data_IF_905976174030
#
_entry.id   IF_905976174030
#
_cell.length_a   1.000
_cell.length_b   1.000
_cell.length_c   1.000
_cell.angle_alpha   90.00
_cell.angle_beta   90.00
_cell.angle_gamma   90.00
#
_symmetry.space_group_name_H-M   'P 1'
#
loop_
_entity.id
_entity.type
_entity.pdbx_description
1 polymer ?
#
# COMPACT_ATOMS: atom_id res chain seq x y z
N UNK A 1 -19.73 -13.26 -13.59
CA UNK A 1 -21.03 -13.22 -12.90
C UNK A 1 -21.76 -14.19 -12.78
N UNK A 2 -21.11 -15.71 -13.49
CA UNK A 2 -21.78 -16.86 -13.24
C UNK A 2 -21.16 -17.74 -12.01
N UNK A 3 -19.98 -17.37 -12.07
CA UNK A 3 -19.30 -18.39 -10.86
C UNK A 3 -19.60 -17.53 -9.25
N UNK A 4 -19.74 -16.41 -9.27
CA UNK A 4 -20.19 -16.07 -7.85
C UNK A 4 -21.22 -16.12 -7.73
N UNK A 5 -22.55 -16.25 -8.42
CA UNK A 5 -24.09 -16.79 -8.49
C UNK A 5 -23.58 -18.44 -8.32
N UNK A 6 -22.88 -19.62 -8.89
CA UNK A 6 -23.10 -20.37 -8.11
C UNK A 6 -22.05 -20.47 -7.04
N UNK A 7 -21.32 -19.76 -6.62
CA UNK A 7 -21.25 -20.04 -4.99
C UNK A 7 -22.18 -18.99 -3.94
N UNK A 8 -22.95 -18.25 -4.44
CA UNK A 8 -24.23 -18.12 -3.46
C UNK A 8 -25.30 -18.98 -3.41
N UNK A 9 -25.67 -19.65 -4.38
CA UNK A 9 -27.04 -20.49 -4.96
C UNK A 9 -27.29 -21.02 -4.09
N UNK A 10 -26.06 -21.60 -3.01
CA UNK A 10 -26.65 -22.38 -1.52
C UNK A 10 -27.35 -21.58 -0.76
N UNK A 11 -26.63 -20.37 -0.07
CA UNK A 11 -27.31 -19.61 0.59
C UNK A 11 -28.35 -18.82 0.03
N UNK A 12 -28.90 -18.70 -1.45
CA UNK A 12 -30.05 -18.10 -1.74
C UNK A 12 -30.79 -18.93 -1.69
N UNK A 13 -30.94 -20.33 -1.87
CA UNK A 13 -31.82 -21.27 -1.91
C UNK A 13 -32.72 -21.41 -0.17
N UNK A 14 -31.92 -21.09 0.94
CA UNK A 14 -31.95 -21.39 1.90
C UNK A 14 -32.66 -20.15 2.67
N UNK A 15 -32.17 -18.92 1.97
CA UNK A 15 -32.96 -17.88 2.52
C UNK A 15 -34.26 -17.94 1.62
N UNK A 16 -34.50 -18.34 0.58
CA UNK A 16 -35.55 -18.18 -0.40
C UNK A 16 -36.58 -18.89 0.21
N UNK A 17 -36.11 -20.29 0.93
CA UNK A 17 -36.61 -21.28 1.18
C UNK A 17 -37.39 -21.07 2.56
N UNK A 18 -36.50 -20.34 3.31
CA UNK A 18 -37.35 -19.83 4.77
C UNK A 18 -38.65 -18.39 4.75
N UNK A 19 -38.37 -17.78 3.27
CA UNK A 19 -39.14 -16.75 2.91
C UNK A 19 -38.42 -15.29 3.22
N UNK A 20 -37.20 -15.33 2.86
CA UNK A 20 -36.12 -14.19 3.15
C UNK A 20 -36.15 -13.81 1.38
N UNK A 21 -35.55 -12.36 1.48
CA UNK A 21 -35.12 -12.35 0.14
C UNK A 21 -33.52 -11.61 0.85
N UNK A 22 -32.71 -12.06 -0.65
CA UNK A 22 -31.52 -11.90 -0.54
C UNK A 22 -31.06 -11.16 -1.83
N UNK A 23 -29.58 -10.42 -1.44
CA UNK A 23 -29.36 -9.89 -2.61
C UNK A 23 -27.67 -9.48 -2.40
N UNK A 24 -27.11 -9.85 -3.64
CA UNK A 24 -25.82 -8.73 -3.54
C UNK A 24 -25.24 -7.83 -3.93
N UNK A 25 -24.34 -7.14 -2.98
CA UNK A 25 -24.37 -5.39 -2.93
C UNK A 25 -23.24 -4.85 -2.97
N UNK A 26 -23.17 -3.69 -3.06
CA UNK A 26 -21.62 -2.68 -3.34
C UNK A 26 -20.18 -2.93 -4.57
N UNK A 27 -19.39 -3.62 -3.96
CA UNK A 27 -18.11 -3.26 -5.01
C UNK A 27 -18.44 -4.57 -5.91
N UNK A 28 -18.90 -5.46 -5.45
CA UNK A 28 -19.10 -6.72 -5.90
C UNK A 28 -19.76 -6.54 -7.41
N UNK A 29 -21.13 -5.73 -6.81
CA UNK A 29 -22.22 -5.18 -8.42
C UNK A 29 -21.37 -4.78 -9.58
N UNK A 30 -20.67 -3.82 -8.96
CA UNK A 30 -19.97 -2.75 -9.59
C UNK A 30 -18.99 -3.49 -10.43
N UNK A 31 -18.26 -4.28 -10.14
CA UNK A 31 -17.27 -4.28 -10.59
C UNK A 31 -17.13 -5.76 -11.70
N UNK A 32 -18.43 -6.41 -11.63
CA UNK A 32 -19.02 -7.04 -12.25
C UNK A 32 -19.75 -6.21 -13.36
N UNK A 33 -20.24 -5.45 -13.32
CA UNK A 33 -20.71 -4.16 -14.45
C UNK A 33 -19.38 -3.52 -15.33
N UNK A 34 -18.57 -3.39 -14.81
CA UNK A 34 -17.16 -3.31 -15.28
C UNK A 34 -16.32 -4.35 -16.21
N UNK A 35 -17.16 -5.56 -15.85
CA UNK A 35 -16.31 -6.83 -16.30
C UNK A 35 -14.90 -7.17 -15.88
N UNK A 36 -14.88 -6.74 -14.47
CA UNK A 36 -13.54 -7.28 -14.13
C UNK A 36 -13.58 -8.31 -13.03
N UNK A 37 -12.96 -9.26 -13.08
CA UNK A 37 -12.60 -10.43 -12.89
C UNK A 37 -12.13 -10.08 -10.88
N UNK A 38 -13.02 -11.09 -10.24
CA UNK A 38 -13.05 -11.42 -8.83
C UNK A 38 -12.28 -12.36 -8.66
N UNK A 39 -11.08 -11.91 -7.55
CA UNK A 39 -10.22 -12.46 -6.42
C UNK A 39 -10.75 -13.69 -5.84
N UNK A 40 -10.59 -14.63 -5.93
CA UNK A 40 -10.31 -15.49 -4.66
C UNK A 40 -10.42 -14.91 -3.07
N UNK A 41 -9.46 -14.00 -3.56
CA UNK A 41 -9.57 -13.01 -1.67
C UNK A 41 -10.78 -12.30 -1.93
N UNK A 42 -11.36 -11.65 -2.99
CA UNK A 42 -12.51 -10.71 -2.57
C UNK A 42 -14.04 -11.50 -2.13
N UNK A 43 -14.10 -10.81 -0.43
CA UNK A 43 -15.51 -11.10 0.08
C UNK A 43 -16.55 -10.54 -0.54
N UNK A 44 -17.66 -11.61 -0.25
CA UNK A 44 -18.60 -11.40 -1.09
C UNK A 44 -20.08 -10.90 0.02
N UNK A 45 -20.08 -9.69 -0.65
CA UNK A 45 -21.29 -8.40 0.84
C UNK A 45 -22.80 -9.08 -0.13
N UNK A 46 -23.10 -9.58 1.31
CA UNK A 46 -25.24 -9.83 0.93
C UNK A 46 -25.69 -9.22 1.56
N UNK A 47 -26.38 -8.85 1.11
CA UNK A 47 -27.66 -8.05 2.17
C UNK A 47 -29.50 -8.45 2.14
N UNK A 48 -29.96 -8.47 3.39
CA UNK A 48 -31.61 -9.44 3.49
C UNK A 48 -32.45 -8.77 4.59
N UNK A 49 -33.64 -9.12 4.19
CA UNK A 49 -34.61 -8.74 5.52
C UNK A 49 -34.32 -9.76 6.52
N UNK A 50 -33.78 -10.67 6.64
CA UNK A 50 -33.68 -11.57 8.02
C UNK A 50 -32.55 -10.93 9.03
N UNK A 51 -33.23 -10.88 10.14
CA UNK A 51 -32.57 -10.56 10.90
C UNK A 51 -31.32 -11.25 11.54
N UNK A 52 -29.93 -10.92 12.40
CA UNK A 52 -28.89 -12.16 12.56
C UNK A 52 -29.25 -13.57 13.13
N UNK A 53 -29.91 -13.41 14.42
CA UNK A 53 -30.36 -14.41 14.51
C UNK A 53 -30.70 -15.25 13.13
N UNK A 54 -31.61 -15.14 12.54
CA UNK A 54 -31.99 -15.99 11.49
C UNK A 54 -31.29 -15.80 10.41
N UNK A 55 -30.32 -15.09 9.62
CA UNK A 55 -28.81 -15.21 9.53
C UNK A 55 -28.14 -16.47 9.59
N UNK A 56 -27.90 -16.43 10.78
CA UNK A 56 -26.89 -17.34 11.82
C UNK A 56 -27.65 -19.37 11.18
N UNK A 57 -28.99 -19.30 11.72
CA UNK A 57 -29.93 -20.25 11.93
C UNK A 57 -29.69 -20.82 10.17
N UNK A 58 -29.84 -19.71 9.18
CA UNK A 58 -29.70 -20.48 8.47
C UNK A 58 -28.48 -20.51 7.07
N UNK A 59 -27.37 -19.66 7.78
CA UNK A 59 -25.82 -19.94 6.92
C UNK A 59 -25.38 -21.00 8.10
N UNK A 60 -25.95 -21.57 9.13
CA UNK A 60 -24.83 -22.54 10.06
C UNK A 60 -25.10 -23.97 9.20
N UNK A 61 -25.94 -24.60 8.27
CA UNK A 61 -26.26 -25.92 8.09
C UNK A 61 -25.10 -25.78 6.63
N UNK A 62 -24.90 -24.58 6.21
CA UNK A 62 -23.91 -24.38 4.93
C UNK A 62 -22.66 -24.12 4.90
N UNK A 63 -22.41 -23.60 6.49
CA UNK A 63 -21.31 -22.94 7.05
C UNK A 63 -19.97 -23.84 7.02
N UNK A 64 -18.76 -24.01 6.55
CA UNK A 64 -17.72 -24.54 7.61
C UNK A 64 -16.64 -23.77 8.76
N UNK A 65 -17.60 -22.74 8.89
CA UNK A 65 -17.30 -21.32 10.06
C UNK A 65 -18.25 -20.07 9.92
N UNK A 66 -19.09 -19.80 10.91
CA UNK A 66 -19.89 -18.70 11.25
C UNK A 66 -19.37 -18.07 12.00
N UNK A 67 -18.98 -16.53 11.70
CA UNK A 67 -18.70 -15.16 12.80
C UNK A 67 -19.37 -14.15 13.31
N UNK A 68 -19.20 -13.61 14.23
CA UNK A 68 -20.67 -12.89 14.54
C UNK A 68 -19.95 -11.12 15.11
N UNK A 69 -18.60 -11.27 14.40
CA UNK A 69 -18.04 -9.63 15.24
C UNK A 69 -18.86 -8.75 14.49
N UNK A 70 -19.66 -8.73 13.72
CA UNK A 70 -20.74 -7.64 13.26
C UNK A 70 -21.91 -7.61 13.99
N UNK A 71 -22.19 -8.80 14.62
CA UNK A 71 -23.77 -8.76 14.80
C UNK A 71 -24.75 -7.71 15.49
N UNK A 72 -24.20 -6.96 16.05
CA UNK A 72 -24.51 -5.91 16.44
C UNK A 72 -25.12 -4.42 16.03
N UNK A 73 -24.22 -4.93 14.62
CA UNK A 73 -24.22 -3.60 13.39
C UNK A 73 -25.39 -4.87 12.33
N UNK A 74 -25.97 -5.51 12.86
CA UNK A 74 -26.77 -6.43 11.64
C UNK A 74 -26.22 -7.58 11.03
N UNK A 75 -24.53 -7.66 10.63
CA UNK A 75 -23.69 -8.25 9.72
C UNK A 75 -23.24 -9.80 10.90
N UNK A 76 -23.42 -10.55 9.66
CA UNK A 76 -22.96 -12.23 10.30
C UNK A 76 -22.02 -12.26 9.04
N UNK A 77 -20.96 -13.13 9.79
CA UNK A 77 -20.05 -13.68 8.51
C UNK A 77 -19.82 -15.00 8.51
N UNK A 78 -19.86 -15.23 7.24
CA UNK A 78 -20.10 -17.21 6.79
C UNK A 78 -18.80 -17.49 5.84
N UNK A 79 -17.77 -19.21 6.48
CA UNK A 79 -17.49 -19.38 4.85
C UNK A 79 -18.52 -20.62 4.82
N UNK A 80 -18.22 -20.79 3.35
CA UNK A 80 -19.42 -21.20 2.56
C UNK A 80 -18.22 -21.72 1.26
N UNK A 81 -18.03 -23.63 1.42
CA UNK A 81 -16.92 -23.54 0.12
C UNK A 81 -15.35 -22.91 0.04
N UNK A 82 -14.97 -22.74 1.13
CA UNK A 82 -13.82 -21.86 1.22
C UNK A 82 -13.99 -20.63 1.50
N UNK A 83 -15.21 -19.91 0.35
CA UNK A 83 -15.22 -18.33 0.46
C UNK A 83 -16.05 -17.73 1.68
N UNK A 84 -15.75 -16.58 1.92
CA UNK A 84 -16.29 -15.64 3.13
C UNK A 84 -17.65 -14.73 2.20
N UNK A 85 -17.98 -14.67 2.86
CA UNK A 85 -19.37 -13.82 2.87
C UNK A 85 -19.80 -13.18 4.19
N UNK A 86 -20.14 -11.82 3.92
CA UNK A 86 -20.43 -11.10 4.84
C UNK A 86 -21.89 -10.70 4.68
N UNK A 87 -22.91 -11.14 5.62
CA UNK A 87 -24.66 -11.05 5.24
C UNK A 87 -25.00 -10.24 6.19
N UNK A 88 -25.65 -9.09 5.78
CA UNK A 88 -26.13 -8.08 6.40
C UNK A 88 -27.24 -7.62 6.38
N UNK A 89 -28.55 -7.72 7.63
CA UNK A 89 -30.07 -7.42 7.53
C UNK A 89 -29.64 -5.41 6.57
N UNK A 90 -30.88 -5.34 6.04
CA UNK A 90 -31.10 -4.40 5.35
C UNK A 90 -31.12 -3.34 6.77
N UNK A 91 -30.57 -1.91 6.46
CA UNK A 91 -30.43 -1.16 7.50
C UNK A 91 -31.05 0.14 6.76
N UNK A 92 -31.67 0.91 7.97
CA UNK A 92 -32.05 2.29 7.66
C UNK A 92 -31.55 3.00 8.78
N UNK A 93 -30.05 3.63 9.13
CA UNK A 93 -29.11 3.67 10.01
C UNK A 93 -29.81 5.32 10.37
N UNK A 94 -30.05 5.52 11.27
CA UNK A 94 -30.12 7.24 11.88
C UNK A 94 -28.89 7.56 12.45
N UNK A 95 -28.31 8.52 11.89
CA UNK A 95 -26.83 9.40 12.24
C UNK A 95 -27.20 10.72 13.28
N UNK A 96 -26.62 10.75 14.37
CA UNK A 96 -26.75 12.13 15.11
C UNK A 96 -25.64 12.52 14.92
N UNK A 97 -25.97 14.53 14.60
CA UNK A 97 -24.58 15.36 14.02
C UNK A 97 -23.56 15.03 14.84
N UNK A 98 -23.20 14.40 16.30
CA UNK A 98 -21.76 14.76 17.20
C UNK A 98 -21.02 13.42 17.05
N UNK A 99 -22.07 12.59 16.51
CA UNK A 99 -21.58 10.80 16.68
C UNK A 99 -21.61 10.96 14.99
N UNK A 100 -20.73 9.44 14.75
CA UNK A 100 -20.79 9.36 13.71
C UNK A 100 -21.06 7.66 13.94
N UNK A 101 -21.29 7.39 14.93
CA UNK A 101 -22.33 5.68 15.07
C UNK A 101 -23.26 6.30 15.13
N UNK A 102 -24.19 5.76 13.79
CA UNK A 102 -25.59 5.44 13.92
C UNK A 102 -26.00 4.53 14.64
N UNK A 103 -27.05 4.83 15.11
CA UNK A 103 -28.16 4.28 15.52
C UNK A 103 -28.72 2.82 14.62
N UNK A 104 -28.18 1.83 15.32
CA UNK A 104 -28.94 1.20 13.99
C UNK A 104 -30.39 0.65 14.14
N UNK A 105 -31.02 1.21 12.52
CA UNK A 105 -32.27 0.84 12.65
C UNK A 105 -32.24 -0.32 11.52
N UNK A 106 -32.92 -1.43 11.73
CA UNK A 106 -33.00 -2.40 11.23
C UNK A 106 -34.11 -1.86 10.24
N UNK A 107 -33.85 -2.20 9.03
CA UNK A 107 -35.02 -1.52 7.45
C UNK A 107 -35.54 -2.80 7.07
N UNK A 108 -36.67 -3.07 6.34
CA UNK A 108 -37.55 -4.42 5.63
C UNK A 108 -37.43 -4.00 3.92
N UNK A 109 -36.60 -2.79 3.86
CA UNK A 109 -36.35 -2.33 2.21
C UNK A 109 -35.09 -2.46 2.02
N UNK A 110 -35.07 -2.85 0.80
CA UNK A 110 -33.56 -2.95 -0.14
C UNK A 110 -33.24 -1.31 -0.03
N UNK A 111 -33.97 -0.40 -0.73
CA UNK A 111 -33.83 0.96 -1.15
C UNK A 111 -33.56 1.90 0.09
N UNK A 112 -33.81 1.33 1.18
CA UNK A 112 -32.87 1.89 2.20
C UNK A 112 -31.98 1.62 2.46
N UNK A 113 -31.55 0.02 2.53
CA UNK A 113 -30.24 -0.14 2.57
C UNK A 113 -29.49 0.63 1.28
N UNK A 114 -29.56 0.60 0.48
CA UNK A 114 -28.97 1.52 -0.82
C UNK A 114 -29.13 2.74 -0.81
N UNK A 115 -29.97 3.76 -0.47
CA UNK A 115 -30.11 4.95 -0.27
C UNK A 115 -28.76 5.79 0.86
N UNK A 116 -28.15 4.64 1.88
CA UNK A 116 -27.32 4.89 3.02
C UNK A 116 -25.97 4.91 2.47
N UNK A 117 -25.68 4.14 1.58
CA UNK A 117 -24.32 3.72 0.99
C UNK A 117 -23.72 5.53 0.32
N UNK A 118 -22.26 4.84 0.34
CA UNK A 118 -21.26 6.14 -0.13
C UNK A 118 -21.51 6.59 -1.57
N UNK A 119 -21.43 6.14 -2.48
CA UNK A 119 -21.76 6.19 -3.84
C UNK A 119 -22.70 5.66 -4.44
N UNK A 120 -23.82 6.13 -5.35
CA UNK A 120 -24.37 5.69 -6.48
C UNK A 120 -23.94 4.43 -6.90
N UNK A 121 -22.43 4.54 -7.91
CA UNK A 121 -22.11 3.33 -8.34
C UNK A 121 -21.68 1.90 -7.04
N UNK A 122 -21.52 2.29 -6.23
CA UNK A 122 -21.77 1.11 -4.88
C UNK A 122 -23.71 1.11 -4.66
N UNK A 123 -24.27 1.99 -4.93
CA UNK A 123 -25.58 1.34 -4.00
C UNK A 123 -26.57 0.98 -5.10
N UNK A 124 -26.21 0.06 -5.70
CA UNK A 124 -26.55 -1.10 -6.37
C UNK A 124 -27.02 -2.89 -5.96
N UNK A 125 -28.03 -3.25 -6.18
CA UNK A 125 -28.14 -4.84 -5.66
C UNK A 125 -28.59 -5.76 -6.58
N UNK A 126 -27.83 -7.05 -6.47
CA UNK A 126 -28.37 -8.37 -7.44
C UNK A 126 -29.37 -9.06 -6.97
N UNK A 127 -30.57 -9.12 -7.08
CA UNK A 127 -31.42 -10.28 -6.32
C UNK A 127 -31.01 -11.95 -6.65
N UNK A 128 -31.47 -12.58 -5.73
CA UNK A 128 -30.67 -13.81 -6.02
C UNK A 128 -31.84 -14.50 -5.21
N UNK A 129 -32.25 -15.57 -5.70
CA UNK A 129 -31.65 -16.42 -7.13
C UNK A 129 -32.04 -15.39 -8.55
N UNK A 130 -33.35 -14.59 -8.32
CA UNK A 130 -33.68 -13.91 -9.88
C UNK A 130 -33.15 -13.50 -10.61
N UNK A 131 -31.71 -12.80 -10.52
CA UNK A 131 -30.54 -12.39 -10.60
C UNK A 131 -31.02 -10.44 -11.67
N UNK A 132 -31.89 -9.75 -11.04
CA UNK A 132 -32.66 -8.72 -11.23
C UNK A 132 -31.79 -7.52 -10.34
N UNK A 133 -31.34 -6.54 -11.42
CA UNK A 133 -30.96 -5.07 -10.94
C UNK A 133 -31.76 -4.22 -10.05
N UNK A 134 -31.19 -4.27 -9.12
CA UNK A 134 -32.07 -3.00 -8.71
C UNK A 134 -31.30 -2.02 -8.44
N UNK A 135 -31.37 -0.80 -8.89
CA UNK A 135 -30.41 0.21 -9.57
C UNK A 135 -31.26 1.19 -8.86
N UNK A 136 -31.77 2.05 -7.73
CA UNK A 136 -32.97 3.29 -7.40
C UNK A 136 -32.04 4.04 -7.16
N UNK A 137 -30.92 4.17 -7.41
CA UNK A 137 -30.08 5.91 -7.81
C UNK A 137 -29.31 6.10 -8.92
N UNK A 138 -29.37 4.91 -10.19
CA UNK A 138 -28.78 5.41 -11.09
C UNK A 138 -27.38 5.24 -11.31
N UNK A 139 -27.09 4.05 -10.21
CA UNK A 139 -25.18 3.74 -9.89
C UNK A 139 -24.49 2.77 -11.72
N UNK A 140 -25.82 2.38 -12.18
CA UNK A 140 -25.53 1.53 -13.34
C UNK A 140 -25.48 2.92 -14.57
N UNK A 141 -25.74 3.65 -14.73
CA UNK A 141 -25.82 4.80 -15.81
C UNK A 141 -24.51 5.79 -15.14
N UNK A 142 -24.62 5.99 -14.04
CA UNK A 142 -23.59 7.00 -13.76
C UNK A 142 -22.25 6.57 -13.52
N UNK A 143 -21.79 4.94 -14.11
CA UNK A 143 -20.95 3.54 -13.97
C UNK A 143 -20.51 3.86 -15.19
N UNK A 144 -21.22 4.03 -16.11
CA UNK A 144 -21.28 4.23 -17.27
C UNK A 144 -20.60 5.37 -17.78
N UNK A 145 -21.42 6.50 -17.11
CA UNK A 145 -20.82 7.82 -17.93
C UNK A 145 -19.56 8.16 -17.20
N UNK A 146 -18.72 7.15 -16.31
CA UNK A 146 -17.46 7.97 -15.57
C UNK A 146 -18.17 8.99 -14.47
N UNK A 147 -19.12 9.17 -13.66
CA UNK A 147 -19.47 10.30 -12.79
C UNK A 147 -19.54 9.68 -10.95
N UNK A 148 -19.26 10.38 -10.40
CA UNK A 148 -18.92 10.01 -8.82
C UNK A 148 -19.98 11.38 -7.89
N UNK A 149 -21.32 10.31 -8.13
CA UNK A 149 -22.78 11.03 -6.96
C UNK A 149 -22.32 10.09 -6.05
N UNK A 150 -23.43 10.34 -5.05
CA UNK A 150 -23.81 9.74 -3.34
C UNK A 150 -25.75 9.87 -3.56
N UNK A 151 -26.00 8.37 -3.49
CA UNK A 151 -27.32 8.47 -3.16
C UNK A 151 -28.63 9.31 -2.82
N UNK A 152 -27.98 10.10 -1.76
CA UNK A 152 -28.49 10.70 -1.27
C UNK A 152 -28.29 12.43 -1.26
N UNK A 153 -28.13 13.55 -1.27
CA UNK A 153 -27.81 15.22 -1.04
C UNK A 153 -25.86 14.94 -0.51
N UNK A 154 -25.14 15.08 -1.28
CA UNK A 154 -23.71 14.94 -0.98
C UNK A 154 -23.50 15.44 0.76
N UNK A 155 -24.34 16.57 1.41
CA UNK A 155 -23.89 16.99 2.28
C UNK A 155 -24.51 16.28 3.46
N UNK A 156 -26.18 15.76 3.49
CA UNK A 156 -26.88 14.12 4.50
C UNK A 156 -25.36 13.39 4.17
N UNK A 157 -25.05 12.55 3.43
CA UNK A 157 -24.05 11.63 2.97
C UNK A 157 -22.73 11.81 4.03
N UNK A 158 -21.96 12.80 3.64
CA UNK A 158 -21.13 13.19 4.58
C UNK A 158 -21.15 14.13 5.57
N UNK A 159 -22.13 14.23 6.12
CA UNK A 159 -22.82 14.73 7.75
C UNK A 159 -22.75 13.14 8.23
N UNK A 160 -23.52 12.29 7.61
CA UNK A 160 -23.57 10.55 7.99
C UNK A 160 -22.34 10.23 8.52
N UNK A 161 -21.38 10.14 7.54
CA UNK A 161 -19.97 9.81 7.66
C UNK A 161 -19.30 10.43 7.06
N UNK A 162 -18.01 11.16 7.59
CA UNK A 162 -16.97 11.71 7.00
C UNK A 162 -15.96 11.43 6.21
N UNK A 163 -15.66 10.34 6.26
CA UNK A 163 -15.07 9.05 6.09
C UNK A 163 -15.07 8.79 4.38
N UNK A 164 -16.61 9.10 3.78
CA UNK A 164 -17.18 9.31 2.60
C UNK A 164 -16.34 10.18 1.72
N UNK A 165 -15.70 11.16 2.13
CA UNK A 165 -14.82 12.37 1.50
C UNK A 165 -13.76 11.73 0.42
N UNK A 166 -13.11 11.11 1.65
CA UNK A 166 -11.47 10.84 1.75
C UNK A 166 -11.82 8.96 0.37
N UNK A 167 -13.18 8.57 0.79
CA UNK A 167 -13.20 7.41 -0.17
C UNK A 167 -13.58 7.91 -1.37
N UNK A 168 -13.90 9.13 -1.74
CA UNK A 168 -14.68 9.97 -3.05
C UNK A 168 -13.31 10.16 -3.79
N UNK A 169 -11.88 10.60 -3.10
CA UNK A 169 -10.52 10.56 -3.53
C UNK A 169 -9.98 9.45 -3.97
N UNK A 170 -10.18 8.53 -3.52
CA UNK A 170 -9.94 7.16 -3.80
C UNK A 170 -11.18 6.08 -4.79
N UNK A 171 -12.08 6.88 -4.90
CA UNK A 171 -13.16 6.56 -6.28
C UNK A 171 -13.09 6.95 -7.42
N UNK A 172 -12.41 8.16 -7.27
CA UNK A 172 -12.40 8.94 -8.68
C UNK A 172 -10.75 8.16 -9.05
N UNK A 173 -10.00 8.22 -8.17
CA UNK A 173 -8.61 7.51 -9.02
C UNK A 173 -8.86 6.35 -9.56
N UNK A 174 -9.24 5.49 -8.33
CA UNK A 174 -9.40 3.95 -8.50
C UNK A 174 -10.28 3.43 -9.87
N UNK A 175 -11.38 4.40 -10.01
CA UNK A 175 -12.04 4.11 -11.40
C UNK A 175 -12.39 4.83 -12.33
N UNK A 176 -11.61 5.92 -12.45
CA UNK A 176 -11.47 6.88 -13.06
C UNK A 176 -12.98 7.82 -13.39
N UNK A 177 -13.60 7.92 -12.28
CA UNK A 177 -14.98 8.76 -11.88
C UNK A 177 -14.29 10.05 -11.64
N UNK A 178 -15.35 11.10 -12.29
CA UNK A 178 -15.61 12.65 -12.38
C UNK A 178 -16.61 12.94 -11.05
N UNK A 179 -16.18 13.94 -9.86
CA UNK A 179 -17.28 13.85 -9.09
C UNK A 179 -17.86 15.57 -9.66
N UNK A 180 -18.99 15.54 -9.59
CA UNK A 180 -20.71 16.77 -10.00
C UNK A 180 -19.85 17.42 -9.32
N UNK A 181 -20.04 18.75 -9.26
CA UNK A 181 -19.58 20.20 -8.59
C UNK A 181 -20.45 19.97 -7.52
N UNK A 182 -21.98 19.28 -6.89
CA UNK A 182 -21.96 19.54 -5.99
C UNK A 182 -21.69 18.24 -4.83
N UNK A 183 -21.04 17.44 -5.65
CA UNK A 183 -20.60 16.46 -4.37
C UNK A 183 -18.64 17.37 -4.09
N UNK A 184 -17.77 17.88 -5.03
CA UNK A 184 -16.92 18.54 -4.43
C UNK A 184 -17.38 20.05 -3.70
N UNK A 185 -18.34 20.67 -4.03
CA UNK A 185 -18.93 21.71 -2.68
C UNK A 185 -19.02 21.20 -1.36
N UNK A 186 -19.66 19.99 -1.82
CA UNK A 186 -19.96 19.48 -0.18
C UNK A 186 -18.84 18.99 0.88
N UNK A 187 -17.58 18.60 -0.33
CA UNK A 187 -16.31 17.56 0.79
C UNK A 187 -15.94 19.54 1.08
N UNK A 188 -15.86 20.50 0.14
CA UNK A 188 -15.42 21.99 0.90
C UNK A 188 -15.72 22.17 1.90
N UNK A 189 -17.63 22.46 1.97
CA UNK A 189 -18.24 22.52 3.31
C UNK A 189 -17.95 21.19 4.57
N UNK A 190 -17.45 20.19 3.96
CA UNK A 190 -17.27 19.30 5.16
C UNK A 190 -16.27 18.74 5.50
N UNK A 191 -15.47 19.29 4.83
CA UNK A 191 -13.91 19.20 5.34
C UNK A 191 -13.67 18.82 6.48
N UNK A 192 -13.94 19.73 7.65
CA UNK A 192 -13.47 20.06 8.75
C UNK A 192 -13.98 18.87 9.87
N UNK A 193 -15.42 17.99 9.45
CA UNK A 193 -16.05 17.44 9.75
C UNK A 193 -14.82 15.82 10.24
N UNK A 194 -13.69 15.51 9.62
CA UNK A 194 -13.22 14.59 9.18
C UNK A 194 -12.33 14.30 10.47
N UNK A 195 -12.64 15.34 11.23
CA UNK A 195 -11.77 15.44 12.98
C UNK A 195 -12.58 14.76 13.53
N UNK A 196 -13.69 13.80 13.37
CA UNK A 196 -14.39 13.12 14.34
C UNK A 196 -14.13 11.75 14.22
N UNK A 197 -13.51 11.66 12.46
CA UNK A 197 -13.00 10.20 12.32
C UNK A 197 -12.14 9.84 12.70
N UNK A 198 -11.79 9.03 13.25
CA UNK A 198 -10.41 8.07 13.70
C UNK A 198 -9.37 7.99 12.75
N UNK A 199 -7.93 8.12 13.04
CA UNK A 199 -6.59 8.25 12.57
C UNK A 199 -6.38 7.03 11.71
N UNK A 200 -6.86 5.62 12.48
CA UNK A 200 -7.02 4.30 11.64
C UNK A 200 -7.59 4.19 10.53
N UNK A 201 -9.03 4.61 10.41
CA UNK A 201 -10.22 4.64 9.41
C UNK A 201 -9.44 5.86 8.62
N UNK A 202 -9.14 6.70 8.75
CA UNK A 202 -8.20 7.80 7.46
C UNK A 202 -7.05 6.88 6.87
N UNK A 203 -6.03 6.83 7.80
CA UNK A 203 -4.77 5.49 7.29
C UNK A 203 -5.47 4.29 6.19
N UNK A 204 -6.24 3.89 6.78
CA UNK A 204 -6.90 2.67 5.53
C UNK A 204 -7.41 2.94 4.60
N UNK A 205 -8.08 4.16 4.73
CA UNK A 205 -8.28 4.84 2.99
C UNK A 205 -7.40 5.59 2.43
N UNK A 206 -6.50 5.77 2.96
CA UNK A 206 -4.83 6.81 2.72
C UNK A 206 -4.38 5.70 1.85
N UNK A 207 -4.24 4.30 2.66
CA UNK A 207 -2.91 3.21 2.14
C UNK A 207 -4.01 2.23 1.07
N UNK A 208 -5.29 2.16 0.90
CA UNK A 208 -6.35 1.79 -0.31
C UNK A 208 -5.75 2.78 -1.29
N UNK A 209 -5.52 4.31 -1.01
CA UNK A 209 -5.47 5.51 -2.09
C UNK A 209 -4.35 5.30 -2.60
N UNK A 210 -2.99 4.80 -1.85
CA UNK A 210 -1.57 4.67 -2.10
C UNK A 210 -1.63 3.50 -3.20
N UNK A 211 -1.76 2.70 -3.22
CA UNK A 211 -2.11 1.43 -3.69
C UNK A 211 -2.42 1.24 -5.11
N UNK A 212 -3.24 2.49 -5.33
CA UNK A 212 -4.35 2.31 -6.75
C UNK A 212 -2.68 2.39 -7.55
N UNK A 213 -3.11 1.93 -9.00
CA UNK A 213 -2.27 2.05 -10.09
C UNK A 213 -1.88 3.39 -10.27
N UNK A 214 -3.01 4.47 -10.31
CA UNK A 214 -2.38 6.02 -10.37
C UNK A 214 -3.31 6.33 -9.17
N UNK A 215 -2.75 7.38 -8.32
CA UNK A 215 -3.48 7.90 -7.39
C UNK A 215 -3.44 9.26 -7.11
N UNK A 216 -2.91 9.73 -8.42
CA UNK A 216 -2.77 11.32 -8.44
C UNK A 216 -3.84 12.12 -8.58
N UNK A 217 -4.91 11.38 -9.37
CA UNK A 217 -6.23 12.46 -9.30
C UNK A 217 -6.86 12.72 -7.77
N UNK A 218 -7.11 11.55 -6.82
CA UNK A 218 -7.25 11.29 -5.78
C UNK A 218 -6.71 12.59 -4.91
N UNK A 219 -5.49 12.47 -4.78
CA UNK A 219 -4.34 13.25 -4.27
C UNK A 219 -4.59 14.90 -4.63
N UNK A 220 -4.52 14.99 -5.92
CA UNK A 220 -5.44 16.15 -6.31
C UNK A 220 -6.41 16.82 -5.27
N UNK A 221 -7.07 16.07 -5.72
CA UNK A 221 -8.96 15.89 -4.84
C UNK A 221 -8.92 16.37 -3.77
N UNK A 222 -8.17 15.61 -2.63
CA UNK A 222 -7.79 16.05 -1.22
C UNK A 222 -7.54 17.27 -1.31
N UNK A 223 -6.44 17.76 -2.12
CA UNK A 223 -6.00 19.29 -1.87
C UNK A 223 -6.29 20.38 -2.52
N UNK A 224 -6.93 20.23 -3.60
CA UNK A 224 -8.08 21.38 -4.23
C UNK A 224 -9.07 21.37 -3.64
N UNK A 225 -9.51 20.44 -2.64
CA UNK A 225 -11.04 20.77 -1.72
C UNK A 225 -10.51 20.96 -0.16
N UNK A 226 -9.45 20.98 0.26
CA UNK A 226 -8.79 21.01 1.62
C UNK A 226 -8.96 20.02 2.15
N UNK A 227 -9.78 18.82 1.94
CA UNK A 227 -9.89 17.60 2.61
C UNK A 227 -8.31 17.03 3.31
N UNK A 228 -7.04 17.73 2.48
CA UNK A 228 -5.84 17.10 2.91
C UNK A 228 -5.14 17.56 3.79
N UNK A 229 -5.84 18.97 4.61
CA UNK A 229 -5.62 19.95 5.11
C UNK A 229 -6.17 19.51 6.91
N UNK A 230 -6.98 18.67 6.84
CA UNK A 230 -7.25 18.20 8.05
C UNK A 230 -6.63 16.42 8.53
N UNK A 231 -5.88 15.93 8.01
CA UNK A 231 -5.09 14.54 8.09
C UNK A 231 -3.75 14.71 7.89
N UNK A 232 -2.86 15.65 6.26
CA UNK A 232 -1.64 15.67 5.61
C UNK A 232 -1.60 16.99 5.36
N UNK A 233 -1.77 18.16 6.75
CA UNK A 233 -1.50 19.66 6.01
C UNK A 233 -0.22 19.70 5.57
N UNK A 234 0.46 18.87 5.55
CA UNK A 234 2.01 18.93 4.66
C UNK A 234 2.08 19.41 3.43
N UNK A 235 0.72 18.06 2.91
CA UNK A 235 1.02 18.25 1.37
C UNK A 235 0.50 19.39 0.57
N UNK A 236 -0.27 20.29 1.05
CA UNK A 236 -1.25 21.66 1.24
C UNK A 236 -0.06 22.52 0.98
N UNK A 237 0.89 22.24 1.90
CA UNK A 237 1.70 23.44 2.48
C UNK A 237 2.75 23.22 1.04
N UNK A 238 3.37 22.39 0.75
CA UNK A 238 3.42 21.76 -0.59
C UNK A 238 3.48 22.55 -1.54
N UNK A 239 3.07 23.35 -1.71
CA UNK A 239 1.63 24.29 -3.21
C UNK A 239 2.97 25.15 -3.04
N UNK A 240 4.25 24.81 -3.57
CA UNK A 240 4.88 26.57 -3.37
C UNK A 240 6.11 26.57 -4.44
N UNK A 241 6.32 27.63 -5.33
CA UNK A 241 7.05 27.79 -6.41
C UNK A 241 8.95 27.10 -5.54
N UNK A 242 9.09 26.24 -6.48
CA UNK A 242 11.05 26.26 -6.40
C UNK A 242 11.56 27.06 -6.85
N UNK A 243 11.48 27.95 -7.81
CA UNK A 243 12.55 29.19 -8.51
C UNK A 243 11.28 29.58 -8.91
N UNK A 244 11.25 31.29 -8.48
CA UNK A 244 10.30 32.14 -8.66
C UNK A 244 10.57 32.97 -10.16
N UNK A 245 12.34 32.56 -10.55
CA UNK A 245 12.58 32.89 -12.31
C UNK A 245 11.66 31.75 -13.32
N UNK A 246 11.58 30.59 -13.29
CA UNK A 246 11.27 29.54 -13.63
C UNK A 246 10.01 29.42 -13.50
N UNK A 247 9.07 29.40 -12.78
CA UNK A 247 7.82 29.49 -12.49
C UNK A 247 7.04 28.31 -12.59
N UNK A 248 7.54 26.97 -12.89
CA UNK A 248 7.07 25.91 -13.61
C UNK A 248 7.27 24.28 -12.80
N UNK A 249 8.01 24.28 -11.57
CA UNK A 249 8.32 23.63 -9.97
C UNK A 249 7.79 23.89 -9.22
N UNK A 250 6.55 23.63 -8.95
CA UNK A 250 5.74 23.34 -7.57
C UNK A 250 6.23 22.36 -7.15
N UNK A 251 6.74 22.22 -5.71
CA UNK A 251 6.93 21.26 -4.94
C UNK A 251 5.73 20.04 -5.09
N UNK A 252 4.64 20.76 -4.74
CA UNK A 252 3.04 19.98 -4.65
C UNK A 252 3.13 19.01 -5.88
N UNK A 253 3.24 19.46 -7.24
CA UNK A 253 3.20 18.93 -8.55
C UNK A 253 3.95 17.69 -8.69
N UNK A 254 5.26 18.51 -8.63
CA UNK A 254 6.29 17.41 -8.76
C UNK A 254 6.40 16.15 -7.55
N UNK A 255 6.36 16.04 -6.34
CA UNK A 255 6.02 15.30 -5.31
C UNK A 255 4.61 14.20 -5.79
N UNK A 256 3.25 14.78 -6.56
CA UNK A 256 2.47 13.74 -6.72
C UNK A 256 2.89 12.87 -8.17
N UNK A 257 3.90 13.71 -9.07
CA UNK A 257 4.27 13.28 -10.09
C UNK A 257 5.21 12.15 -9.80
N UNK A 258 6.27 12.38 -8.76
CA UNK A 258 6.73 10.72 -8.36
C UNK A 258 6.27 9.60 -7.34
N UNK A 259 5.22 9.91 -6.83
CA UNK A 259 4.40 9.57 -6.21
C UNK A 259 3.82 8.60 -7.20
N UNK A 260 3.12 9.32 -8.79
CA UNK A 260 2.14 8.35 -9.51
C UNK A 260 3.42 7.55 -10.65
N UNK A 261 4.95 8.11 -10.47
CA UNK A 261 5.80 7.19 -11.08
C UNK A 261 6.21 5.65 -9.78
N UNK A 262 6.04 5.59 -8.76
CA UNK A 262 6.57 4.50 -7.99
C UNK A 262 5.68 3.57 -8.00
N UNK A 263 6.36 2.49 -7.93
CA UNK A 263 5.35 0.93 -8.26
C UNK A 263 4.22 1.06 -6.77
N UNK A 264 3.32 0.28 -6.87
CA UNK A 264 2.46 0.19 -6.02
C UNK A 264 2.39 -0.23 -4.55
N UNK A 265 3.93 -0.02 -4.13
CA UNK A 265 4.14 -0.46 -3.11
C UNK A 265 3.78 0.56 -1.70
N UNK A 266 3.42 0.21 -0.92
CA UNK A 266 2.40 1.60 0.31
C UNK A 266 3.61 2.25 0.55
N UNK A 267 4.64 1.31 1.32
CA UNK A 267 6.09 2.01 2.36
C UNK A 267 6.77 3.20 1.32
N UNK A 268 6.60 2.79 0.00
CA UNK A 268 7.64 3.01 -0.94
C UNK A 268 6.79 4.54 -1.62
N UNK A 269 5.45 4.52 -1.61
CA UNK A 269 4.47 5.46 -1.98
C UNK A 269 4.44 6.96 -0.78
N UNK A 270 4.19 6.33 0.52
CA UNK A 270 4.13 6.79 1.53
C UNK A 270 5.66 7.27 1.65
N UNK A 271 6.39 7.37 1.23
CA UNK A 271 8.01 7.48 1.15
C UNK A 271 7.91 8.85 0.03
N UNK A 272 7.76 8.57 -1.39
CA UNK A 272 7.37 9.50 -2.30
C UNK A 272 6.56 10.62 -1.75
N UNK A 273 5.41 10.48 -1.09
CA UNK A 273 4.41 11.92 -0.88
C UNK A 273 5.04 12.25 -0.03
N UNK A 274 5.93 12.25 1.16
CA UNK A 274 6.72 12.83 2.29
C UNK A 274 8.23 12.80 2.08
N UNK A 275 8.85 12.49 0.72
CA UNK A 275 10.23 12.91 0.96
C UNK A 275 10.85 14.54 0.93
N UNK A 276 9.51 15.09 0.26
CA UNK A 276 9.80 16.91 0.47
C UNK A 276 9.18 17.51 0.88
N UNK A 277 8.64 16.87 2.32
CA UNK A 277 7.67 18.06 3.31
C UNK A 277 8.18 18.69 3.92
N UNK A 278 9.67 18.79 4.49
CA UNK A 278 10.74 19.36 4.56
C UNK A 278 11.13 20.76 3.82
N UNK A 279 10.72 21.27 2.69
CA UNK A 279 10.67 21.87 1.83
C UNK A 279 10.27 23.06 2.47
N UNK A 280 9.18 23.12 2.72
CA UNK A 280 8.59 24.65 2.67
C UNK A 280 9.13 24.78 4.40
N UNK A 281 9.94 24.42 5.26
CA UNK A 281 10.20 24.93 6.43
C UNK A 281 11.66 25.39 5.89
N UNK A 282 12.09 24.59 5.23
CA UNK A 282 13.82 24.76 5.11
C UNK A 282 14.36 25.97 4.10
N UNK A 283 12.80 26.08 3.60
CA UNK A 283 13.08 27.54 1.85
C UNK A 283 13.77 28.76 2.90
N UNK A 284 14.81 28.98 1.73
CA UNK A 284 15.55 30.39 1.96
C UNK A 284 15.91 31.20 0.68
N UNK A 285 16.46 32.16 0.97
CA UNK A 285 16.09 32.99 -0.39
C UNK A 285 17.87 33.38 -0.66
N UNK A 286 18.27 32.86 -1.63
CA UNK A 286 20.33 33.08 -1.70
C UNK A 286 20.09 34.10 -2.71
N UNK A 287 21.32 35.23 -3.26
CA UNK A 287 21.75 35.44 -4.29
C UNK A 287 22.01 34.57 -5.29
N UNK A 288 21.52 33.50 -5.37
CA UNK A 288 21.62 32.26 -6.57
C UNK A 288 20.36 31.82 -6.45
N UNK A 289 19.37 32.12 -6.19
CA UNK A 289 18.17 31.49 -6.63
C UNK A 289 17.49 30.81 -5.16
N UNK A 290 16.32 30.24 -5.22
CA UNK A 290 16.02 29.91 -3.82
C UNK A 290 16.68 27.66 -3.41
N UNK A 291 17.23 27.94 -1.71
CA UNK A 291 17.19 26.78 -1.43
C UNK A 291 16.14 26.02 -0.12
N UNK A 292 16.80 24.83 -0.20
CA UNK A 292 16.28 23.88 0.84
C UNK A 292 17.13 23.08 1.29
N UNK A 293 17.90 23.78 2.36
CA UNK A 293 19.08 23.09 3.26
C UNK A 293 18.76 21.88 3.88
N UNK A 294 18.85 20.57 3.94
CA UNK A 294 18.75 19.95 5.05
C UNK A 294 17.35 19.93 5.07
N UNK A 295 16.27 20.06 3.96
CA UNK A 295 15.03 19.20 4.08
C UNK A 295 14.87 17.67 4.49
N UNK A 296 16.23 16.84 3.81
CA UNK A 296 15.73 15.19 4.07
C UNK A 296 15.58 15.11 5.97
N UNK A 297 16.64 16.31 6.61
CA UNK A 297 16.65 15.95 8.05
C UNK A 297 14.91 16.31 8.67
N UNK A 298 14.48 17.75 8.45
CA UNK A 298 13.63 18.62 8.70
C UNK A 298 12.27 17.44 8.26
N UNK A 299 12.09 16.66 7.05
CA UNK A 299 11.43 16.25 6.40
C UNK A 299 11.33 14.65 7.30
N UNK A 300 12.40 14.24 7.05
CA UNK A 300 12.26 12.87 8.09
C UNK A 300 11.25 13.12 9.62
N UNK A 301 11.87 13.70 10.24
CA UNK A 301 11.17 14.09 11.31
C UNK A 301 9.79 14.63 11.35
N UNK A 302 9.35 15.46 10.42
CA UNK A 302 7.54 15.67 10.14
C UNK A 302 7.50 14.48 9.35
N UNK A 303 7.82 13.48 8.68
CA UNK A 303 7.47 12.39 7.49
C UNK A 303 6.80 11.20 9.56
N UNK A 304 7.86 11.16 10.34
CA UNK A 304 7.61 10.42 11.72
C UNK A 304 6.58 10.82 12.67
N UNK A 305 6.40 12.46 12.70
CA UNK A 305 5.40 12.96 13.30
C UNK A 305 3.98 12.56 12.94
N UNK A 306 4.05 12.59 11.92
CA UNK A 306 2.53 12.22 10.76
C UNK A 306 2.13 11.26 10.73
N UNK A 307 3.36 10.69 10.18
CA UNK A 307 2.71 8.90 10.39
C UNK A 307 2.27 8.50 11.67
N UNK A 308 2.73 8.84 13.00
CA UNK A 308 2.29 8.14 14.32
C UNK A 308 1.38 9.26 14.52
N UNK A 309 0.85 10.35 13.95
CA UNK A 309 -0.39 10.98 14.46
C UNK A 309 -1.62 9.81 13.24
N UNK A 310 -1.09 9.54 12.52
CA UNK A 310 -2.15 8.57 11.35
C UNK A 310 -1.99 7.22 12.09
N UNK A 311 -1.76 7.17 13.29
CA UNK A 311 -1.11 5.56 13.99
C UNK A 311 -1.15 4.55 13.15
N UNK A 312 0.52 4.08 12.14
CA UNK A 312 1.12 3.19 11.81
C UNK A 312 1.57 2.90 12.21
N UNK A 313 2.29 1.76 12.40
CA UNK A 313 3.09 1.25 12.98
C UNK A 313 4.72 1.77 13.47
N UNK A 314 5.21 1.13 14.45
CA UNK A 314 6.78 1.93 14.34
C UNK A 314 7.90 1.51 13.52
N UNK A 315 7.49 -0.03 12.92
CA UNK A 315 8.44 -0.29 11.79
C UNK A 315 7.94 0.33 10.45
N UNK A 316 6.72 0.71 9.94
CA UNK A 316 6.15 1.14 9.15
C UNK A 316 7.01 2.81 9.09
N UNK A 317 6.86 3.58 10.54
CA UNK A 317 7.51 4.65 10.70
C UNK A 317 8.82 4.65 10.54
N UNK A 318 9.64 3.95 10.92
CA UNK A 318 11.29 3.58 10.51
C UNK A 318 11.55 3.48 9.02
N UNK A 319 10.98 2.48 8.45
CA UNK A 319 11.20 2.49 7.10
C UNK A 319 10.44 4.23 5.95
N UNK A 320 9.51 4.49 6.36
CA UNK A 320 9.13 5.77 5.54
C UNK A 320 9.96 6.76 6.08
N UNK A 321 10.49 7.00 7.63
CA UNK A 321 11.62 8.13 8.16
C UNK A 321 12.62 7.91 7.79
N UNK A 322 13.29 6.56 7.16
CA UNK A 322 14.79 6.23 6.72
C UNK A 322 14.81 6.52 5.00
N UNK A 323 13.86 6.36 4.53
CA UNK A 323 13.76 6.49 3.06
C UNK A 323 13.88 8.10 2.28
N UNK A 324 13.20 8.73 3.90
CA UNK A 324 12.53 10.34 3.52
C UNK A 324 13.96 10.66 4.06
N UNK A 325 14.90 10.29 4.92
CA UNK A 325 16.49 10.50 5.48
C UNK A 325 17.55 10.62 3.96
N UNK A 326 17.34 9.35 3.53
CA UNK A 326 17.91 8.92 2.61
C UNK A 326 18.27 9.43 1.02
N UNK A 327 16.39 9.82 0.71
CA UNK A 327 15.91 10.40 -0.67
C UNK A 327 17.47 11.04 -1.60
N UNK A 328 17.99 11.73 -1.08
CA UNK A 328 19.08 13.10 -1.27
C UNK A 328 20.43 12.40 -1.55
N UNK A 329 20.74 11.04 -1.14
CA UNK A 329 21.77 10.42 -0.79
C UNK A 329 22.88 10.30 -2.50
N UNK A 330 21.75 9.75 -3.25
CA UNK A 330 22.49 9.67 -4.49
C UNK A 330 22.78 10.93 -5.29
N UNK A 331 22.46 12.34 -5.13
CA UNK A 331 22.44 13.60 -5.56
C UNK A 331 24.07 13.42 -5.29
N UNK A 332 24.61 13.27 -4.27
CA UNK A 332 25.94 13.23 -4.16
C UNK A 332 26.87 12.15 -4.99
N UNK A 333 26.43 11.56 -5.70
CA UNK A 333 26.91 10.20 -6.08
C UNK A 333 27.46 10.67 -7.46
N UNK A 334 27.01 12.04 -8.30
CA UNK A 334 27.83 12.37 -9.21
C UNK A 334 29.38 13.06 -8.99
N UNK A 335 29.24 13.06 -7.54
CA UNK A 335 31.07 13.73 -7.25
C UNK A 335 32.10 12.47 -7.14
N UNK A 336 31.97 11.09 -7.51
CA UNK A 336 32.34 10.07 -7.94
C UNK A 336 32.72 9.83 -6.54
N UNK A 337 31.74 9.17 -5.65
CA UNK A 337 31.96 8.16 -4.57
C UNK A 337 33.22 6.81 -5.15
N UNK A 338 33.54 6.42 -3.46
CA UNK A 338 34.97 5.59 -3.56
C UNK A 338 33.66 4.03 -3.41
N UNK A 339 34.56 3.27 -3.26
CA UNK A 339 33.56 1.33 -2.79
C UNK A 339 33.36 1.98 -1.76
N UNK A 340 33.84 2.23 -0.48
CA UNK A 340 33.47 2.62 0.83
C UNK A 340 32.07 3.40 0.95
N UNK A 341 32.36 4.29 -0.16
CA UNK A 341 31.22 5.45 0.27
C UNK A 341 29.55 4.19 -0.42
N UNK A 342 30.44 3.81 -1.58
CA UNK A 342 29.04 2.87 -1.69
C UNK A 342 28.39 1.66 -0.97
N UNK A 343 29.38 1.22 -0.44
CA UNK A 343 29.21 -0.25 1.09
C UNK A 343 28.15 0.55 1.99
N UNK A 344 28.72 1.96 2.48
CA UNK A 344 28.00 2.64 3.59
C UNK A 344 26.94 3.12 2.80
N UNK A 345 26.57 3.32 1.90
CA UNK A 345 25.00 3.73 1.24
C UNK A 345 24.02 2.30 1.67
N UNK A 346 24.60 1.02 0.80
CA UNK A 346 23.94 0.07 0.99
C UNK A 346 23.49 -0.38 2.73
N UNK A 347 24.61 -0.21 3.54
CA UNK A 347 24.52 -0.34 4.77
C UNK A 347 23.46 0.71 5.90
N UNK A 348 23.41 1.97 5.05
CA UNK A 348 22.88 2.44 5.91
C UNK A 348 21.03 2.63 5.21
N UNK A 349 21.04 1.67 4.30
CA UNK A 349 19.72 1.71 3.13
C UNK A 349 19.22 0.16 4.24
N UNK A 350 19.79 -0.52 4.00
CA UNK A 350 19.51 -1.84 4.68
C UNK A 350 18.24 -2.51 3.58
N UNK A 351 17.40 -3.00 4.26
CA UNK A 351 16.20 -3.98 3.95
C UNK A 351 15.80 -2.77 2.79
N UNK A 352 15.72 -1.95 2.58
CA UNK A 352 15.06 -0.99 1.99
C UNK A 352 15.89 0.26 0.95
N UNK A 353 16.78 -1.07 0.40
CA UNK A 353 18.12 -0.47 -0.70
C UNK A 353 16.90 -0.33 -2.31
N UNK A 354 16.82 -1.42 -1.95
CA UNK A 354 15.64 -1.43 -3.40
C UNK A 354 14.47 -0.04 -3.34
N UNK A 355 13.63 -0.69 -2.29
CA UNK A 355 12.78 1.26 -2.39
C UNK A 355 13.62 2.55 -2.40
N UNK A 356 14.60 2.79 -1.97
CA UNK A 356 15.76 3.98 -2.02
C UNK A 356 16.05 3.97 -3.69
N UNK A 357 16.36 2.67 -4.17
CA UNK A 357 16.64 2.87 -5.07
C UNK A 357 15.67 3.66 -6.12
N UNK A 358 14.06 2.78 -5.96
CA UNK A 358 13.69 2.91 -7.05
C UNK A 358 12.70 4.46 -7.01
N UNK A 359 12.62 4.67 -5.27
CA UNK A 359 12.15 6.35 -4.92
C UNK A 359 13.63 7.34 -5.75
N UNK A 360 14.35 7.06 -5.87
CA UNK A 360 15.67 8.02 -6.45
C UNK A 360 15.51 8.12 -7.77
N UNK A 361 14.76 7.39 -8.29
CA UNK A 361 15.00 6.92 -9.98
C UNK A 361 13.60 7.89 -10.30
N UNK A 362 12.18 7.99 -9.75
CA UNK A 362 11.00 8.83 -10.22
C UNK A 362 11.05 9.93 -9.29
N UNK A 363 12.00 10.40 -8.25
CA UNK A 363 12.25 11.87 -8.30
C UNK A 363 13.39 12.66 -9.23
N UNK A 364 14.09 11.84 -10.20
CA UNK A 364 14.58 12.23 -11.16
C UNK A 364 13.23 12.84 -12.09
N UNK A 365 12.48 14.26 -12.14
CA UNK A 365 11.40 14.60 -12.86
C UNK A 365 12.26 15.57 -13.79
N UNK A 366 13.15 15.75 -14.36
CA UNK A 366 13.60 16.70 -15.48
C UNK A 366 12.56 16.50 -16.64
N UNK A 367 12.20 17.46 -17.12
CA UNK A 367 11.91 17.48 -18.44
C UNK A 367 12.98 17.48 -19.51
N UNK A 368 14.48 17.89 -19.48
CA UNK A 368 15.83 17.96 -20.41
C UNK A 368 15.64 15.79 -20.65
N UNK A 369 15.38 15.43 -21.83
CA UNK A 369 15.91 14.32 -21.87
C UNK A 369 17.60 13.88 -21.85
N UNK A 370 18.32 14.90 -22.21
CA UNK A 370 20.24 14.68 -22.21
C UNK A 370 20.17 14.53 -20.72
N UNK A 371 19.65 15.41 -19.84
CA UNK A 371 19.88 15.54 -18.56
C UNK A 371 18.61 14.36 -17.67
N UNK A 372 17.69 13.39 -18.42
CA UNK A 372 17.44 12.27 -17.34
C UNK A 372 17.83 11.16 -18.31
N UNK A 373 18.55 10.97 -19.20
CA UNK A 373 19.35 9.89 -19.93
C UNK A 373 20.90 9.80 -18.88
N UNK A 374 21.04 11.17 -18.48
CA UNK A 374 22.95 10.84 -17.69
C UNK A 374 21.96 10.34 -16.19
N UNK A 375 21.38 10.94 -15.67
CA UNK A 375 20.80 10.56 -14.24
C UNK A 375 20.27 9.07 -14.47
N UNK A 376 19.63 8.46 -14.94
CA UNK A 376 19.10 6.77 -15.74
C UNK A 376 20.98 6.02 -15.55
N UNK A 377 21.47 6.43 -16.52
CA UNK A 377 23.09 6.02 -16.19
C UNK A 377 23.68 5.62 -15.25
N UNK A 378 24.09 7.04 -14.69
CA UNK A 378 24.70 6.97 -13.61
C UNK A 378 23.58 5.92 -12.04
N UNK A 379 22.53 5.76 -12.28
CA UNK A 379 21.97 4.93 -11.43
C UNK A 379 22.40 3.84 -11.70
N UNK A 380 22.14 2.84 -13.28
CA UNK A 380 22.37 1.74 -13.44
C UNK A 380 23.91 1.57 -13.44
N UNK A 381 24.94 2.55 -13.34
CA UNK A 381 26.44 2.59 -12.76
C UNK A 381 26.51 2.33 -11.58
N UNK A 382 25.26 2.95 -10.68
CA UNK A 382 25.96 2.85 -9.16
C UNK A 382 24.94 1.45 -8.62
N UNK A 383 24.01 0.60 -9.61
CA UNK A 383 23.45 -0.46 -9.24
C UNK A 383 24.69 -1.45 -9.53
N UNK A 384 25.07 -1.59 -10.82
CA UNK A 384 26.08 -2.42 -11.24
C UNK A 384 27.25 -2.39 -10.03
N UNK A 385 27.57 -1.83 -9.86
CA UNK A 385 28.91 -1.35 -9.07
C UNK A 385 28.09 -1.93 -7.12
N UNK A 386 27.38 -1.74 -6.88
CA UNK A 386 26.00 -2.49 -5.98
C UNK A 386 26.58 -3.58 -6.01
N UNK A 387 26.26 -4.28 -6.73
CA UNK A 387 25.63 -5.82 -7.41
C UNK A 387 27.07 -6.58 -7.42
N UNK A 388 28.40 -5.77 -7.75
CA UNK A 388 30.08 -6.26 -7.91
C UNK A 388 30.45 -6.46 -6.60
N UNK A 389 30.07 -5.46 -5.95
CA UNK A 389 30.76 -5.32 -4.42
C UNK A 389 30.07 -6.57 -3.36
N UNK A 390 28.66 -6.15 -3.11
CA UNK A 390 28.18 -7.54 -2.71
C UNK A 390 28.39 -8.83 -3.39
N UNK A 391 28.68 -9.17 -4.35
CA UNK A 391 29.19 -10.12 -4.63
C UNK A 391 30.81 -10.80 -4.45
N UNK A 392 31.91 -9.43 -4.19
CA UNK A 392 32.94 -9.68 -4.29
C UNK A 392 32.74 -9.84 -2.30
N UNK A 393 32.32 -8.91 -1.96
CA UNK A 393 32.07 -9.53 0.08
C UNK A 393 31.46 -10.96 0.37
N UNK A 394 30.38 -11.47 -0.47
CA UNK A 394 29.95 -12.59 -0.01
C UNK A 394 31.52 -14.04 -0.56
N UNK A 395 31.88 -13.19 -1.73
CA UNK A 395 32.93 -14.70 -1.92
C UNK A 395 34.26 -14.24 -0.64
N UNK A 396 34.14 -13.02 -0.48
CA UNK A 396 35.65 -12.81 0.73
C UNK A 396 34.82 -13.32 2.10
N UNK A 397 33.14 -13.47 1.90
CA UNK A 397 32.63 -14.17 3.45
C UNK A 397 33.00 -15.33 3.60
N UNK A 398 32.78 -16.35 2.03
CA UNK A 398 33.43 -17.63 2.20
C UNK A 398 34.15 -17.90 3.11
N UNK A 399 34.34 -19.09 3.83
CA UNK A 399 35.13 -20.17 5.03
C UNK A 399 35.13 -21.24 4.17
N UNK A 400 36.13 -21.79 4.36
CA UNK A 400 36.56 -23.45 4.21
C UNK A 400 35.35 -24.02 5.33
N UNK A 401 34.62 -25.16 5.05
CA UNK A 401 33.79 -25.72 5.72
C UNK A 401 34.50 -26.77 6.64
N UNK A 402 35.51 -26.88 6.74
CA UNK A 402 36.74 -27.09 8.24
C UNK A 402 37.10 -25.74 8.95
N UNK A 403 37.25 -25.58 10.00
CA UNK A 403 38.01 -24.46 10.70
C UNK A 403 39.63 -25.38 10.65
N UNK A 404 40.00 -24.10 11.41
CA UNK A 404 41.64 -24.56 11.66
C UNK A 404 41.71 -25.14 12.62
N UNK A 405 40.85 -25.68 13.87
CA UNK A 405 41.03 -26.66 14.90
C UNK A 405 40.72 -27.90 14.58
N UNK A 406 39.27 -28.22 13.32
CA UNK A 406 39.18 -29.38 12.64
C UNK A 406 40.29 -29.77 11.67
N UNK A 407 40.64 -28.99 11.51
CA UNK A 407 41.97 -29.62 10.44
C UNK A 407 43.14 -30.09 11.24
N UNK A 408 43.57 -29.17 12.72
CA UNK A 408 44.59 -29.73 13.25
C UNK A 408 43.79 -31.11 14.45
N UNK A 409 43.16 -31.57 14.56
CA UNK A 409 42.51 -32.32 15.32
C UNK A 409 42.41 -33.51 14.41
N UNK A 410 41.89 -33.48 13.01
CA UNK A 410 41.91 -34.64 11.95
C UNK A 410 43.02 -35.06 11.62
N UNK A 411 44.12 -33.97 11.12
CA UNK A 411 45.38 -34.16 10.87
C UNK A 411 46.51 -35.11 11.85
N UNK A 412 45.98 -34.68 12.72
CA UNK A 412 46.89 -34.43 13.63
C UNK A 412 48.21 -33.68 14.12
N UNK A 413 47.76 -32.62 13.44
CA UNK A 413 49.21 -31.43 13.60
C UNK A 413 48.83 -30.66 14.20
N UNK A 414 50.38 -30.29 14.99
CA UNK A 414 49.93 -28.46 15.24
C UNK A 414 50.19 -27.87 14.90
N UNK A 415 49.96 -25.83 15.45
CA UNK A 415 48.70 -24.94 14.45
C UNK A 415 50.65 -24.57 13.91
N UNK A 416 50.30 -24.24 12.43
CA UNK A 416 51.54 -23.90 11.83
C UNK A 416 51.10 -23.31 9.79
N UNK A 417 52.15 -23.49 9.37
CA UNK A 417 51.78 -23.41 7.93
C UNK A 417 50.83 -24.08 7.44
N UNK A 418 51.29 -25.48 7.72
CA UNK A 418 50.52 -26.43 6.87
C UNK A 418 48.82 -26.27 7.53
N UNK A 419 48.39 -25.94 8.69
CA UNK A 419 46.70 -25.43 8.81
C UNK A 419 46.27 -24.96 7.56
N UNK A 420 47.25 -23.73 7.14
CA UNK A 420 47.17 -22.19 6.39
C UNK A 420 46.87 -22.85 5.06
N UNK A 421 47.51 -23.67 4.61
CA UNK A 421 47.83 -24.36 2.90
C UNK A 421 46.39 -25.30 3.15
N UNK A 422 46.01 -26.30 4.19
CA UNK A 422 45.26 -27.01 4.13
C UNK A 422 43.32 -26.07 3.91
N UNK A 423 43.17 -24.71 4.97
CA UNK A 423 42.44 -24.05 5.02
C UNK A 423 42.24 -23.61 3.61
N UNK A 424 43.40 -23.11 2.68
CA UNK A 424 43.61 -22.33 1.45
C UNK A 424 42.99 -23.32 0.58
N UNK A 425 43.56 -24.75 0.64
CA UNK A 425 43.17 -25.92 -0.82
C UNK A 425 41.59 -25.96 0.19
N UNK A 426 40.95 -26.13 1.27
CA UNK A 426 39.33 -26.49 1.01
C UNK A 426 38.77 -24.85 1.14
N UNK A 427 39.27 -24.30 0.82
CA UNK A 427 38.08 -22.56 0.67
C UNK A 427 38.15 -22.88 -1.36
N UNK A 428 39.38 -22.57 -1.92
CA UNK A 428 39.41 -22.93 -3.31
C UNK A 428 38.55 -24.43 -3.49
N UNK A 429 38.31 -25.24 -2.97
CA UNK A 429 37.31 -26.42 -2.83
C UNK A 429 35.81 -26.08 -3.25
N UNK A 430 35.93 -25.10 -1.97
CA UNK A 430 35.01 -24.45 -1.59
C UNK A 430 33.87 -24.01 -3.19
N UNK A 431 35.15 -22.86 -3.53
CA UNK A 431 34.76 -21.41 -4.49
C UNK A 431 34.64 -22.27 -5.66
N UNK A 432 34.89 -23.40 -6.08
CA UNK A 432 34.77 -24.53 -7.12
C UNK A 432 33.28 -24.86 -7.32
N UNK A 433 33.04 -26.11 -6.23
CA UNK A 433 32.08 -27.06 -6.06
C UNK A 433 31.15 -26.99 -5.15
N UNK A 434 31.31 -25.95 -4.60
CA UNK A 434 30.30 -25.37 -3.48
C UNK A 434 30.44 -25.96 -2.03
N UNK A 435 29.51 -26.03 -1.13
CA UNK A 435 30.06 -26.27 -0.26
C UNK A 435 29.41 -28.00 0.29
N UNK A 436 30.54 -28.55 0.77
CA UNK A 436 30.63 -30.00 0.58
C UNK A 436 29.82 -30.85 1.68
N UNK A 437 29.77 -30.36 3.02
CA UNK A 437 29.80 -31.14 4.05
C UNK A 437 30.89 -31.83 4.80
N UNK A 438 30.83 -31.54 6.39
CA UNK A 438 32.24 -32.15 7.25
C UNK A 438 32.71 -33.12 6.98
N UNK A 439 31.99 -34.82 6.06
CA UNK A 439 32.19 -35.45 5.87
C UNK A 439 33.01 -35.79 4.58
N UNK A 440 32.47 -35.12 3.71
CA UNK A 440 33.59 -35.05 2.36
C UNK A 440 34.34 -33.69 2.17
N UNK A 441 34.44 -33.35 3.23
CA UNK A 441 35.66 -32.48 3.29
C UNK A 441 36.81 -32.54 4.21
N UNK A 442 36.69 -33.67 5.20
CA UNK A 442 37.01 -34.57 5.84
C UNK A 442 38.37 -35.36 4.35
N UNK A 443 37.38 -36.16 3.97
CA UNK A 443 38.08 -37.03 2.54
C UNK A 443 38.51 -36.53 1.73
N UNK A 444 38.00 -35.20 1.34
CA UNK A 444 39.28 -34.32 0.57
C UNK A 444 40.75 -33.82 1.12
N UNK A 445 40.49 -33.57 2.39
CA UNK A 445 41.58 -33.15 3.11
C UNK A 445 42.71 -34.07 3.23
N UNK A 446 42.14 -35.67 3.11
CA UNK A 446 43.07 -36.31 3.35
C UNK A 446 43.44 -36.73 2.14
N UNK A 447 42.96 -36.98 0.91
CA UNK A 447 43.59 -37.12 0.02
C UNK A 447 44.72 -35.94 -0.33
N UNK A 448 44.25 -34.64 -0.35
CA UNK A 448 45.17 -34.02 -0.28
C UNK A 448 46.13 -33.71 0.21
N UNK A 449 46.33 -34.02 1.45
CA UNK A 449 47.67 -34.29 2.91
C UNK A 449 48.27 -35.33 2.25
N UNK A 450 47.90 -36.31 1.96
CA UNK A 450 48.33 -38.14 1.47
C UNK A 450 49.37 -37.11 0.32
N UNK A 451 49.17 -36.40 -0.64
CA UNK A 451 49.99 -36.45 -1.84
C UNK A 451 50.98 -35.33 -1.34
N UNK A 452 51.23 -35.03 -0.21
CA UNK A 452 52.37 -33.91 0.31
C UNK A 452 52.91 -34.59 1.16
N UNK A 453 52.63 -35.85 1.83
CA UNK A 453 53.70 -36.63 2.38
C UNK A 453 54.52 -37.58 1.65
N UNK A 454 54.00 -37.51 -0.01
CA UNK A 454 54.68 -38.70 -0.71
C UNK A 454 55.27 -37.69 -1.89
#
# INVERSE_FOLDING_TARGET
>A
MQPVLDEVEPIACAFAAAGHRLYLVGGIVRDQLLGRELTDASDIDLTTDARPPEIKRLVAPLADAVWTQGERFGTIGAKVGGRAFEITTHRADVYHPESRKPEVAFGDGINDDLARRDFTVNAMALSVPDHELVDPHGGAADLAAGRLRTPLAPEVSFTDDPLRMLRAARFLAGYGLEPDAELVAAVRANAPRLEIVSAERIRIELDKLMVLPDPSAGLWFAVDTGLADEFLPELGAMRLEQDPVHHHKDVLAHTIAVVAKTSPDRLLRLSALLHDVGKPKTRSFEAGGVSFHHHEVVGARMARDRMQALKYSNDDVAVVRKLVYLHLRFHTYRLGWTDAAVRRFVRDAGDELDRLIELTRCDCTTRNARKAATLSRRMDELEERIVRLQAEEAVKALRPDLDGQQVMDHLGIGPGRHVGEALAFLLELRLDEGPLGDDEAFGRLDRWWADRQG
#
